data_IF_295334176984
#
_entry.id   IF_295334176984
#
_cell.length_a   1.000
_cell.length_b   1.000
_cell.length_c   1.000
_cell.angle_alpha   90.00
_cell.angle_beta   90.00
_cell.angle_gamma   90.00
#
_symmetry.space_group_name_H-M   'P 1'
#
loop_
_entity.id
_entity.type
_entity.pdbx_description
1 polymer ?
#
# COMPACT_ATOMS: atom_id res chain seq x y z
N UNK A 1 -27.59 41.23 23.08
CA UNK A 1 -26.62 40.60 23.09
C UNK A 1 -26.96 40.93 21.23
N UNK A 2 -25.77 41.13 20.76
CA UNK A 2 -25.63 41.09 19.52
C UNK A 2 -26.23 40.26 18.47
N UNK A 3 -27.15 40.04 17.80
CA UNK A 3 -27.57 38.71 16.57
C UNK A 3 -26.24 38.60 15.99
N UNK A 4 -25.45 39.37 15.73
CA UNK A 4 -24.04 38.64 14.67
C UNK A 4 -22.97 38.08 15.96
N UNK A 5 -23.32 37.85 16.97
CA UNK A 5 -22.39 36.61 18.26
C UNK A 5 -22.91 35.72 17.77
N UNK A 6 -24.23 35.17 17.74
CA UNK A 6 -24.94 34.34 18.08
C UNK A 6 -24.86 33.25 17.12
N UNK A 7 -24.75 34.31 15.41
CA UNK A 7 -24.28 33.74 14.76
C UNK A 7 -23.13 33.06 14.16
N UNK A 8 -22.00 33.64 14.99
CA UNK A 8 -21.14 33.32 14.85
C UNK A 8 -20.03 32.16 16.10
N UNK A 9 -20.92 31.60 16.57
CA UNK A 9 -21.04 30.80 18.10
C UNK A 9 -21.55 29.74 17.32
N UNK A 10 -22.52 29.30 16.37
CA UNK A 10 -23.03 28.41 15.47
C UNK A 10 -22.17 27.98 14.62
N UNK A 11 -21.80 28.96 13.65
CA UNK A 11 -21.05 28.52 12.76
C UNK A 11 -19.75 27.44 13.53
N UNK A 12 -19.19 28.14 14.44
CA UNK A 12 -17.93 26.95 14.97
C UNK A 12 -18.13 25.62 15.31
N UNK A 13 -19.39 25.39 15.89
CA UNK A 13 -20.15 23.93 15.97
C UNK A 13 -19.61 22.74 14.46
N UNK A 14 -19.13 23.53 13.64
CA UNK A 14 -19.65 22.96 12.13
C UNK A 14 -17.36 22.24 11.93
N UNK A 15 -16.37 23.02 12.37
CA UNK A 15 -15.29 23.45 12.40
C UNK A 15 -14.95 21.57 12.37
N UNK A 16 -14.64 21.38 11.22
CA UNK A 16 -14.64 19.73 11.12
C UNK A 16 -14.07 18.53 12.05
N UNK A 17 -14.29 17.62 12.17
CA UNK A 17 -13.98 16.39 12.68
C UNK A 17 -12.77 16.11 11.61
N UNK A 18 -11.37 16.12 12.16
CA UNK A 18 -10.48 15.56 11.23
C UNK A 18 -10.71 14.21 11.21
N UNK A 19 -10.76 13.49 10.52
CA UNK A 19 -11.28 11.92 9.81
C UNK A 19 -9.50 11.51 9.65
N UNK A 20 -8.34 11.29 10.81
CA UNK A 20 -7.48 10.99 10.80
C UNK A 20 -7.66 9.57 10.41
N UNK A 21 -6.80 8.77 9.10
CA UNK A 21 -6.94 7.26 8.80
C UNK A 21 -6.87 6.96 9.94
N UNK A 22 -8.13 5.59 9.83
CA UNK A 22 -8.03 5.04 11.37
C UNK A 22 -7.31 4.04 11.79
N UNK A 23 -6.75 3.06 12.52
CA UNK A 23 -6.77 1.95 12.80
C UNK A 23 -7.28 0.80 11.89
N UNK A 24 -8.14 0.29 11.32
CA UNK A 24 -8.62 0.01 10.53
C UNK A 24 -9.06 0.12 8.85
N UNK A 25 -8.85 1.83 8.91
CA UNK A 25 -8.64 1.82 7.05
C UNK A 25 -7.03 1.51 6.74
N UNK A 26 -5.90 1.52 8.02
CA UNK A 26 -4.96 1.12 7.35
C UNK A 26 -4.29 -0.55 7.36
N UNK A 27 -5.15 -1.04 7.83
CA UNK A 27 -5.34 -2.54 8.33
C UNK A 27 -6.20 -3.00 6.25
N UNK A 28 -7.34 -2.25 6.25
CA UNK A 28 -8.10 -2.59 5.14
C UNK A 28 -6.91 -1.84 3.33
N UNK A 29 -6.46 -0.95 4.10
CA UNK A 29 -5.27 -0.79 2.98
C UNK A 29 -4.27 -1.31 2.87
N UNK A 30 -3.56 -2.05 3.74
CA UNK A 30 -2.38 -3.13 3.60
C UNK A 30 -2.49 -4.78 2.91
N UNK A 31 -4.02 -4.56 3.20
CA UNK A 31 -5.16 -6.09 3.03
C UNK A 31 -4.87 -5.62 0.88
N UNK A 32 -5.17 -4.67 0.91
CA UNK A 32 -6.15 -4.93 -0.55
C UNK A 32 -4.47 -4.62 -1.39
N UNK A 33 -3.32 -4.15 -1.00
CA UNK A 33 -2.15 -3.83 -1.52
C UNK A 33 -1.60 -5.47 -1.27
N UNK A 34 -1.82 -6.23 -0.70
CA UNK A 34 -1.17 -7.41 -0.76
C UNK A 34 -1.91 -8.48 -2.07
N UNK A 35 -3.07 -8.06 -1.62
CA UNK A 35 -3.99 -8.80 -2.26
C UNK A 35 -3.61 -8.42 -4.10
N UNK A 36 -3.49 -7.31 -4.34
CA UNK A 36 -3.36 -6.45 -5.19
C UNK A 36 -1.64 -7.22 -5.92
N UNK A 37 -0.39 -7.04 -5.27
CA UNK A 37 0.80 -7.38 -5.15
C UNK A 37 0.87 -8.98 -5.71
N UNK A 38 0.16 -9.77 -4.49
CA UNK A 38 0.10 -11.13 -5.16
C UNK A 38 -0.48 -11.51 -6.67
N UNK A 39 -1.34 -10.86 -6.39
CA UNK A 39 -1.97 -11.08 -7.78
C UNK A 39 -1.47 -10.45 -9.26
N UNK A 40 -0.63 -9.64 -9.03
CA UNK A 40 0.22 -9.33 -9.80
C UNK A 40 1.77 -9.95 -10.00
N UNK A 41 1.95 -10.63 -9.12
CA UNK A 41 3.16 -11.28 -9.05
C UNK A 41 3.37 -12.29 -9.92
N UNK A 42 4.58 -12.67 -10.90
CA UNK A 42 4.25 -13.95 -11.78
C UNK A 42 5.55 -15.14 -11.12
N UNK A 43 5.64 -14.90 -9.61
CA UNK A 43 6.10 -16.12 -8.82
C UNK A 43 5.03 -17.18 -8.62
N UNK A 44 5.22 -18.63 -8.46
CA UNK A 44 4.81 -19.77 -8.08
C UNK A 44 4.98 -19.18 -6.57
N UNK A 45 3.80 -19.64 -5.61
CA UNK A 45 3.81 -19.82 -4.22
C UNK A 45 4.65 -18.43 -3.24
N UNK A 46 4.39 -17.30 -3.97
CA UNK A 46 4.43 -15.75 -4.42
C UNK A 46 4.33 -15.88 -2.49
N UNK A 47 4.23 -14.84 -1.52
CA UNK A 47 4.58 -14.27 -0.39
C UNK A 47 5.49 -13.05 -0.02
N UNK A 48 4.81 -12.33 0.96
CA UNK A 48 5.82 -10.84 1.29
C UNK A 48 6.68 -11.86 2.06
N UNK A 49 7.95 -10.63 1.47
CA UNK A 49 8.88 -10.60 2.54
C UNK A 49 9.00 -9.45 3.18
N UNK A 50 9.08 -9.71 4.45
CA UNK A 50 8.50 -8.44 5.72
C UNK A 50 7.28 -7.38 5.83
N UNK A 51 7.95 -6.11 5.77
CA UNK A 51 6.26 -5.35 6.08
C UNK A 51 6.35 -4.33 4.43
N UNK A 52 5.57 -4.03 4.37
CA UNK A 52 5.41 -3.08 3.56
C UNK A 52 6.46 -1.92 3.79
N UNK A 53 6.79 -0.88 2.52
CA UNK A 53 6.96 0.36 2.69
C UNK A 53 6.45 1.20 2.51
N UNK A 54 6.08 2.30 3.73
CA UNK A 54 4.97 3.24 3.49
C UNK A 54 5.72 4.15 2.80
N UNK A 55 5.31 5.17 2.11
CA UNK A 55 5.23 6.84 1.56
C UNK A 55 4.66 7.95 1.89
N UNK A 56 4.92 8.90 2.54
CA UNK A 56 3.97 10.45 1.76
C UNK A 56 3.60 10.17 0.99
N UNK A 57 2.16 11.25 1.74
CA UNK A 57 1.35 11.07 0.28
C UNK A 57 1.50 11.76 -0.75
N UNK A 58 2.63 12.23 -1.28
CA UNK A 58 2.85 13.24 -2.78
C UNK A 58 3.71 12.07 -3.51
N UNK A 59 4.21 10.85 -2.76
CA UNK A 59 4.65 9.79 -3.72
C UNK A 59 3.51 8.72 -4.02
N UNK A 60 2.18 8.73 -3.30
CA UNK A 60 0.56 8.10 -4.09
C UNK A 60 1.16 6.73 -3.76
N UNK A 61 2.40 5.70 -3.43
CA UNK A 61 2.69 4.70 -3.17
C UNK A 61 3.11 3.70 -2.75
N UNK A 62 2.79 2.30 -1.97
CA UNK A 62 3.22 1.84 -0.98
C UNK A 62 3.90 0.85 -1.73
N UNK A 63 4.67 0.26 -1.36
CA UNK A 63 6.05 -0.88 -2.44
C UNK A 63 5.94 -2.14 -1.32
N UNK A 64 6.15 -3.12 -1.62
CA UNK A 64 6.07 -4.45 -0.70
C UNK A 64 7.10 -5.55 -1.42
N UNK A 65 8.30 -6.09 -0.75
CA UNK A 65 8.84 -7.05 -1.68
C UNK A 65 7.84 -8.41 -1.32
N UNK A 66 7.92 -9.08 -2.45
CA UNK A 66 7.20 -11.16 -2.58
C UNK A 66 8.44 -11.85 -2.92
N UNK A 67 8.32 -12.74 -2.22
CA UNK A 67 9.19 -13.86 -2.67
C UNK A 67 8.11 -14.80 -2.70
N UNK A 68 9.04 -15.84 -3.77
CA UNK A 68 8.69 -17.33 -4.68
C UNK A 68 9.32 -17.58 -5.34
N UNK A 69 9.32 -18.84 -6.21
CA UNK A 69 10.00 -19.39 -7.21
C UNK A 69 9.35 -18.34 -8.79
N UNK A 70 10.19 -18.77 -9.32
CA UNK A 70 10.16 -18.29 -10.46
C UNK A 70 9.34 -19.69 -12.11
N UNK A 71 8.49 -19.48 -11.94
CA UNK A 71 7.23 -21.13 -13.00
C UNK A 71 8.25 -20.64 -14.84
N UNK A 72 8.68 -19.72 -14.81
CA UNK A 72 9.33 -19.83 -16.29
C UNK A 72 10.61 -20.85 -16.27
N UNK A 73 10.42 -22.01 -17.30
CA UNK A 73 11.66 -22.81 -17.86
C UNK A 73 13.10 -22.03 -18.12
N UNK A 74 13.68 -21.40 -18.11
CA UNK A 74 14.72 -20.83 -18.39
C UNK A 74 15.03 -20.16 -16.94
N UNK A 75 14.11 -19.75 -16.13
CA UNK A 75 14.59 -19.70 -14.79
C UNK A 75 14.83 -20.66 -13.98
N UNK A 76 14.79 -21.90 -14.09
CA UNK A 76 14.78 -23.39 -13.34
C UNK A 76 14.21 -23.75 -12.04
N UNK A 77 12.87 -23.07 -11.98
CA UNK A 77 12.52 -22.93 -10.33
C UNK A 77 13.06 -21.94 -9.60
N UNK A 78 13.43 -21.44 -10.06
CA UNK A 78 14.88 -20.68 -8.57
C UNK A 78 13.91 -19.79 -8.10
N UNK A 79 14.53 -19.62 -6.81
CA UNK A 79 14.09 -18.65 -5.80
C UNK A 79 13.91 -17.11 -6.31
N UNK A 80 12.94 -16.53 -6.61
CA UNK A 80 12.98 -15.24 -7.00
C UNK A 80 12.62 -14.01 -5.83
N UNK A 81 12.90 -12.77 -6.25
CA UNK A 81 12.42 -11.99 -5.32
C UNK A 81 11.80 -10.71 -6.34
N UNK A 82 10.56 -9.88 -6.05
CA UNK A 82 9.94 -9.01 -7.16
C UNK A 82 9.55 -8.17 -6.00
N UNK A 83 9.69 -6.58 -6.41
CA UNK A 83 9.58 -5.49 -6.02
C UNK A 83 8.20 -5.09 -6.38
N UNK A 84 6.53 -4.81 -5.61
CA UNK A 84 5.72 -4.78 -5.84
C UNK A 84 5.36 -3.24 -5.50
N UNK A 85 5.07 -2.43 -6.05
CA UNK A 85 4.47 -0.92 -6.36
C UNK A 85 3.36 -0.86 -6.03
N UNK A 86 2.22 -0.64 -5.31
CA UNK A 86 0.83 -0.26 -5.43
C UNK A 86 0.00 1.06 -5.48
N UNK A 87 0.34 1.69 -6.30
CA UNK A 87 -0.60 3.00 -6.28
C UNK A 87 -2.07 3.30 -5.36
N UNK A 88 -1.73 3.72 -3.85
CA UNK A 88 -2.61 4.05 -3.48
C UNK A 88 -4.08 4.61 -3.75
N UNK A 89 -3.90 5.55 -4.73
CA UNK A 89 -5.40 6.09 -5.32
C UNK A 89 -6.34 5.58 -6.47
N UNK A 90 -5.32 4.62 -7.41
CA UNK A 90 -5.68 3.92 -8.66
C UNK A 90 -6.13 2.24 -7.68
N UNK A 91 -5.28 2.01 -6.82
CA UNK A 91 -5.57 0.70 -6.17
C UNK A 91 -5.07 -0.52 -7.35
N UNK A 92 -4.05 0.05 -8.09
CA UNK A 92 -3.79 -1.06 -8.78
C UNK A 92 -2.03 -1.11 -8.64
N UNK A 93 -1.10 -2.24 -8.78
CA UNK A 93 -0.31 -3.11 -8.22
C UNK A 93 0.51 -3.27 -9.94
N UNK A 94 2.32 -3.17 -9.53
CA UNK A 94 2.91 -3.00 -10.72
C UNK A 94 3.97 -4.10 -10.13
N UNK A 95 4.52 -5.22 -10.64
CA UNK A 95 5.45 -6.05 -9.93
C UNK A 95 6.95 -5.83 -11.31
N UNK A 96 8.16 -6.27 -10.47
CA UNK A 96 8.86 -6.15 -11.41
C UNK A 96 10.17 -7.07 -10.61
N UNK A 97 11.01 -7.80 -10.91
CA UNK A 97 11.96 -8.35 -10.58
C UNK A 97 13.15 -7.72 -9.75
N UNK A 98 13.44 -7.91 -8.12
CA UNK A 98 14.38 -6.95 -7.40
C UNK A 98 14.91 -8.53 -7.22
N UNK A 99 16.07 -9.57 -7.39
CA UNK A 99 16.28 -10.67 -7.15
C UNK A 99 17.64 -10.35 -6.81
N UNK A 100 18.36 -8.85 -6.71
CA UNK A 100 19.94 -8.48 -6.20
C UNK A 100 19.46 -8.52 -5.20
N UNK A 101 18.30 -7.63 -4.11
CA UNK A 101 18.12 -7.72 -2.66
C UNK A 101 17.95 -8.88 -1.57
N UNK A 102 18.30 -9.46 -2.75
CA UNK A 102 18.13 -11.01 -1.09
C UNK A 102 19.35 -10.99 -0.80
N UNK A 103 19.76 -10.89 0.89
CA UNK A 103 20.95 -11.07 0.81
C UNK A 103 21.57 -12.57 0.27
N UNK A 104 22.93 -12.17 0.83
CA UNK A 104 23.64 -13.67 -0.02
C UNK A 104 24.10 -14.72 0.77
#
# INVERSE_FOLDING_TARGET
>A
MKPSIVLLIALSAFVGRSFAATPQAWQALDKAMLESCLKASQLKDSKPLGNSAQFDDRVGYSALLLQGRYPQKHMNNRKGTELCLFNRKSRQASVTEWDSIAPK
#
